data_IF_504649698172
#
_entry.id   IF_504649698172
#
_cell.length_a   1.000
_cell.length_b   1.000
_cell.length_c   1.000
_cell.angle_alpha   90.00
_cell.angle_beta   90.00
_cell.angle_gamma   90.00
#
_symmetry.space_group_name_H-M   'P 1'
#
loop_
_entity.id
_entity.type
_entity.pdbx_description
1 polymer ?
#
# COMPACT_ATOMS: atom_id res chain seq x y z
N UNK A 1 0.97 3.36 44.32
CA UNK A 1 0.34 3.32 43.36
C UNK A 1 0.72 2.18 42.47
N UNK A 2 -0.40 1.34 41.84
CA UNK A 2 0.34 0.16 41.14
C UNK A 2 0.84 0.67 40.16
N UNK A 3 1.86 0.55 39.17
CA UNK A 3 2.24 0.93 37.72
C UNK A 3 1.29 -0.12 36.79
N UNK A 4 0.81 0.20 35.79
CA UNK A 4 0.46 -0.38 35.17
C UNK A 4 1.45 -1.58 34.45
N UNK A 5 1.43 -3.08 34.50
CA UNK A 5 2.62 -3.68 34.18
C UNK A 5 2.34 -4.15 33.00
N UNK A 6 3.01 -4.53 31.38
CA UNK A 6 2.74 -4.63 29.96
C UNK A 6 3.16 -6.20 30.31
N UNK A 7 2.49 -7.21 30.25
CA UNK A 7 3.25 -8.44 30.01
C UNK A 7 4.08 -9.16 28.31
N UNK A 8 4.77 -9.16 28.14
CA UNK A 8 5.59 -9.49 26.63
C UNK A 8 5.91 -10.84 26.80
N UNK A 9 5.10 -11.79 25.29
CA UNK A 9 5.84 -13.06 25.32
C UNK A 9 5.96 -12.57 23.81
N UNK A 10 6.66 -14.09 23.13
CA UNK A 10 7.04 -13.74 21.92
C UNK A 10 6.26 -13.73 21.30
N UNK A 11 5.09 -14.46 21.05
CA UNK A 11 3.96 -14.28 20.45
C UNK A 11 3.73 -13.44 20.06
N UNK A 12 3.53 -12.26 21.42
CA UNK A 12 2.53 -10.77 20.90
C UNK A 12 4.41 -10.30 19.64
N UNK A 13 5.31 -10.05 20.51
CA UNK A 13 6.22 -9.84 19.74
C UNK A 13 5.75 -9.74 17.90
N UNK A 14 5.82 -11.27 17.64
CA UNK A 14 5.46 -11.74 16.15
C UNK A 14 3.82 -11.16 15.91
N UNK A 15 3.29 -10.92 16.61
CA UNK A 15 2.05 -10.42 15.82
C UNK A 15 2.07 -9.01 15.91
N UNK A 16 2.93 -8.17 16.62
CA UNK A 16 2.98 -6.72 16.46
C UNK A 16 4.09 -6.38 14.95
N UNK A 17 5.10 -6.94 15.15
CA UNK A 17 5.51 -7.09 13.28
C UNK A 17 4.80 -7.44 12.17
N UNK A 18 4.40 -8.70 12.13
CA UNK A 18 3.24 -9.11 11.37
C UNK A 18 2.09 -9.14 11.26
N UNK A 19 1.67 -8.72 12.18
CA UNK A 19 0.44 -8.46 12.40
C UNK A 19 -0.58 -9.62 12.80
N UNK A 20 -1.63 -9.95 11.84
CA UNK A 20 -2.49 -11.32 12.59
C UNK A 20 -2.07 -12.52 12.45
N UNK A 21 -1.01 -12.81 11.97
CA UNK A 21 -0.21 -14.02 11.54
C UNK A 21 0.12 -14.66 13.04
N UNK A 22 0.07 -15.59 12.64
CA UNK A 22 -0.19 -16.49 13.84
C UNK A 22 1.30 -17.42 14.47
N UNK A 23 2.04 -17.31 13.61
CA UNK A 23 3.78 -17.88 14.22
C UNK A 23 4.39 -16.96 12.98
N UNK A 24 6.19 -16.95 13.14
CA UNK A 24 7.02 -16.29 12.86
C UNK A 24 7.14 -17.19 11.16
N UNK A 25 7.13 -18.74 11.51
CA UNK A 25 7.49 -19.41 10.34
C UNK A 25 6.46 -18.98 9.40
N UNK A 26 5.00 -18.75 9.67
CA UNK A 26 3.54 -19.04 8.89
C UNK A 26 3.99 -17.51 7.80
N UNK A 27 4.82 -16.20 8.42
CA UNK A 27 4.62 -15.25 8.02
C UNK A 27 6.22 -14.93 7.13
N UNK A 28 7.24 -16.17 7.10
CA UNK A 28 8.45 -16.54 6.62
C UNK A 28 7.65 -17.23 5.35
N UNK A 29 6.49 -18.30 4.90
CA UNK A 29 5.96 -19.03 4.38
C UNK A 29 5.24 -18.11 3.48
N UNK A 30 4.74 -17.17 4.14
CA UNK A 30 4.03 -16.70 2.93
C UNK A 30 4.55 -15.07 2.18
N UNK A 31 5.36 -14.67 2.60
CA UNK A 31 6.70 -13.75 1.89
C UNK A 31 7.42 -14.38 1.04
N UNK A 32 8.04 -15.73 1.09
CA UNK A 32 8.42 -16.63 0.17
C UNK A 32 6.88 -16.92 -1.06
N UNK A 33 6.12 -17.16 -0.36
CA UNK A 33 4.76 -17.59 -1.34
C UNK A 33 4.86 -16.43 -2.45
N UNK A 34 4.55 -14.94 -1.74
CA UNK A 34 4.68 -13.62 -2.34
C UNK A 34 5.78 -13.48 -3.44
N UNK A 35 7.02 -13.74 -3.01
CA UNK A 35 7.96 -13.54 -4.30
C UNK A 35 8.10 -14.40 -5.05
N UNK A 36 7.22 -15.93 -4.90
CA UNK A 36 7.03 -16.62 -6.16
C UNK A 36 6.15 -16.60 -6.84
N UNK A 37 4.97 -15.82 -6.40
CA UNK A 37 3.61 -14.91 -7.01
C UNK A 37 4.34 -14.02 -7.84
N UNK A 38 5.48 -12.80 -7.77
CA UNK A 38 5.63 -11.58 -8.50
C UNK A 38 6.36 -11.80 -9.75
N UNK A 39 7.51 -13.04 -9.25
CA UNK A 39 7.96 -13.58 -10.05
C UNK A 39 7.53 -14.49 -11.25
N UNK A 40 6.60 -14.81 -10.94
CA UNK A 40 5.40 -15.35 -11.76
C UNK A 40 4.76 -14.70 -12.84
N UNK A 41 4.18 -13.36 -11.89
CA UNK A 41 3.67 -12.69 -12.50
C UNK A 41 4.24 -11.54 -13.82
N UNK A 42 5.70 -11.26 -13.45
CA UNK A 42 6.82 -11.03 -14.59
C UNK A 42 7.16 -11.92 -15.39
N UNK A 43 7.12 -12.89 -15.45
CA UNK A 43 7.19 -14.18 -16.38
C UNK A 43 5.66 -14.16 -17.07
N UNK A 44 5.04 -13.82 -16.56
CA UNK A 44 3.46 -13.95 -17.53
C UNK A 44 3.37 -12.82 -18.65
N UNK A 45 4.02 -11.50 -18.47
CA UNK A 45 3.99 -10.62 -18.71
C UNK A 45 5.47 -10.53 -19.77
N UNK A 46 6.50 -11.23 -19.51
CA UNK A 46 8.00 -10.91 -20.12
C UNK A 46 8.47 -12.93 -20.06
N UNK A 47 8.46 -12.66 -21.43
CA UNK A 47 9.86 -13.89 -21.70
C UNK A 47 10.80 -14.06 -20.92
N UNK A 48 10.85 -14.08 -19.17
CA UNK A 48 12.13 -14.36 -18.94
C UNK A 48 12.74 -15.87 -19.27
N UNK A 49 14.29 -15.73 -19.39
CA UNK A 49 15.10 -16.75 -18.75
C UNK A 49 15.46 -17.49 -17.50
N UNK A 50 15.75 -18.55 -17.84
CA UNK A 50 16.02 -19.13 -16.20
C UNK A 50 17.26 -18.53 -15.14
N UNK A 51 17.79 -17.90 -15.95
CA UNK A 51 18.97 -17.51 -15.80
C UNK A 51 18.57 -15.50 -14.76
N UNK A 52 17.37 -14.96 -15.96
CA UNK A 52 17.09 -14.08 -14.87
C UNK A 52 16.01 -14.52 -14.12
N UNK A 53 15.17 -15.82 -13.47
CA UNK A 53 14.23 -15.74 -12.75
C UNK A 53 15.31 -16.44 -11.38
N UNK A 54 16.33 -16.62 -11.88
CA UNK A 54 17.26 -17.41 -10.90
C UNK A 54 17.29 -15.80 -10.31
N UNK A 55 18.16 -15.11 -10.98
CA UNK A 55 18.69 -13.31 -10.01
C UNK A 55 17.33 -13.19 -9.53
N UNK A 56 16.43 -12.88 -9.87
CA UNK A 56 15.47 -12.05 -9.47
C UNK A 56 14.70 -12.74 -8.07
N UNK A 57 14.89 -14.71 -7.83
CA UNK A 57 14.88 -14.80 -7.10
C UNK A 57 15.81 -15.03 -5.39
N UNK A 58 17.38 -14.80 -5.85
CA UNK A 58 17.93 -14.37 -5.32
C UNK A 58 17.98 -13.12 -4.53
N UNK A 59 17.84 -11.90 -5.40
CA UNK A 59 17.45 -10.68 -5.20
C UNK A 59 16.35 -10.74 -4.12
N UNK A 60 15.10 -11.47 -4.46
CA UNK A 60 14.12 -11.47 -3.12
C UNK A 60 14.18 -12.38 -2.11
N UNK A 61 15.24 -13.35 -1.98
CA UNK A 61 15.63 -13.87 -0.92
C UNK A 61 16.74 -12.96 -0.33
N UNK A 62 17.40 -12.45 -0.73
CA UNK A 62 18.33 -11.23 -0.37
C UNK A 62 17.46 -10.14 0.87
N UNK A 63 16.29 -9.61 -0.20
CA UNK A 63 15.15 -8.60 0.71
C UNK A 63 14.84 -9.38 2.36
N UNK A 64 14.37 -10.94 2.16
CA UNK A 64 13.74 -11.66 3.17
C UNK A 64 14.52 -11.99 4.47
N UNK A 65 16.04 -11.83 3.51
CA UNK A 65 16.98 -12.33 4.66
C UNK A 65 17.25 -11.02 5.23
N UNK A 66 17.47 -9.59 4.60
CA UNK A 66 17.66 -8.62 5.36
C UNK A 66 16.82 -8.40 6.35
N UNK A 67 15.13 -8.41 5.59
CA UNK A 67 14.24 -8.48 6.71
C UNK A 67 14.27 -8.89 7.83
N UNK A 68 14.82 -10.41 7.70
CA UNK A 68 14.72 -11.26 8.96
C UNK A 68 15.78 -10.93 9.83
N UNK A 69 17.32 -10.63 9.77
CA UNK A 69 18.29 -10.36 10.15
C UNK A 69 18.00 -9.10 11.47
N UNK A 70 16.98 -8.07 10.47
CA UNK A 70 16.86 -6.77 11.30
C UNK A 70 15.31 -7.08 12.03
N UNK A 71 14.69 -8.33 12.25
CA UNK A 71 13.82 -8.34 13.07
C UNK A 71 13.92 -9.55 14.13
N UNK A 72 15.43 -10.57 13.66
CA UNK A 72 15.94 -10.99 15.17
C UNK A 72 16.82 -9.99 16.25
N UNK A 73 17.44 -8.89 15.46
CA UNK A 73 18.10 -8.20 16.05
C UNK A 73 16.87 -7.59 16.97
N UNK A 74 16.27 -7.09 16.61
CA UNK A 74 14.55 -6.39 17.38
C UNK A 74 14.54 -7.21 18.50
N UNK A 75 13.56 -8.48 17.86
CA UNK A 75 13.03 -9.30 19.08
C UNK A 75 14.42 -9.75 20.08
N UNK A 76 15.44 -9.63 19.57
CA UNK A 76 16.54 -10.54 20.70
C UNK A 76 16.81 -9.04 22.09
N UNK A 77 16.56 -7.64 21.63
CA UNK A 77 16.11 -6.90 22.19
C UNK A 77 15.42 -6.51 23.12
N UNK A 78 14.06 -7.00 23.06
CA UNK A 78 13.22 -6.68 23.33
C UNK A 78 13.15 -8.34 24.69
N UNK A 79 13.09 -7.33 26.51
CA UNK A 79 12.71 -8.24 27.11
C UNK A 79 11.69 -8.63 27.26
N UNK A 80 11.63 -10.24 27.79
CA UNK A 80 10.32 -10.87 28.01
C UNK A 80 9.49 -10.53 29.15
N UNK A 81 8.80 -10.70 29.53
CA UNK A 81 7.76 -10.73 31.03
C UNK A 81 7.20 -9.45 31.20
N UNK A 82 7.07 -9.27 32.42
CA UNK A 82 6.17 -7.94 32.81
C UNK A 82 7.20 -6.53 32.32
N UNK A 83 6.72 -5.42 31.78
CA UNK A 83 7.27 -4.69 31.45
C UNK A 83 6.33 -3.33 32.06
N UNK A 84 7.48 -2.14 32.58
CA UNK A 84 6.84 -0.87 32.44
C UNK A 84 6.02 -0.70 31.64
N UNK A 85 5.08 1.07 31.59
CA UNK A 85 4.75 1.20 30.38
C UNK A 85 5.67 2.37 29.33
N UNK A 86 6.69 3.01 30.50
CA UNK A 86 7.34 3.97 29.62
C UNK A 86 8.52 3.05 28.95
N UNK A 87 9.07 2.12 29.85
CA UNK A 87 9.68 1.13 29.05
C UNK A 87 9.10 0.26 27.46
N UNK A 88 7.85 0.11 27.52
CA UNK A 88 6.64 -0.70 26.68
C UNK A 88 6.91 0.43 25.33
N UNK A 89 6.66 2.10 25.70
CA UNK A 89 6.94 3.26 24.38
C UNK A 89 8.12 2.71 24.24
N UNK A 90 9.14 2.53 24.46
CA UNK A 90 10.74 2.59 23.53
C UNK A 90 10.53 1.76 22.60
N UNK A 91 10.03 0.19 23.47
CA UNK A 91 10.24 -1.08 22.55
C UNK A 91 9.10 -0.70 21.21
N UNK A 92 7.55 -0.21 21.41
CA UNK A 92 6.87 0.44 20.33
C UNK A 92 7.53 1.29 19.47
N UNK A 93 8.18 2.32 19.49
CA UNK A 93 8.80 2.68 19.15
C UNK A 93 9.74 2.39 18.27
N UNK A 94 10.43 1.23 18.81
CA UNK A 94 11.49 0.19 17.52
C UNK A 94 10.64 -0.92 16.55
N UNK A 95 9.36 -1.21 17.28
CA UNK A 95 8.97 -1.86 16.33
C UNK A 95 7.94 -1.69 15.08
N UNK A 96 7.61 -0.27 15.49
CA UNK A 96 7.26 0.50 14.33
C UNK A 96 7.34 0.23 12.95
N UNK A 97 8.24 0.60 12.87
CA UNK A 97 8.92 1.03 11.70
C UNK A 97 9.02 -0.03 10.63
N UNK A 98 9.67 -1.69 11.37
CA UNK A 98 9.31 -2.63 10.66
C UNK A 98 7.82 -3.20 10.49
N UNK A 99 7.59 -3.25 11.39
CA UNK A 99 5.56 -3.52 11.37
C UNK A 99 5.00 -2.39 9.78
N UNK A 100 5.33 -1.32 9.72
CA UNK A 100 5.13 -0.19 8.62
C UNK A 100 6.06 -0.97 7.55
N UNK A 101 6.96 -1.44 7.66
CA UNK A 101 7.77 -1.86 6.47
C UNK A 101 7.12 -3.57 6.04
N UNK A 102 6.24 -4.36 6.61
CA UNK A 102 6.38 -5.74 6.38
C UNK A 102 4.86 -5.24 6.24
N UNK A 103 3.93 -4.48 6.77
CA UNK A 103 2.34 -4.02 6.02
C UNK A 103 2.72 -3.33 4.62
N UNK A 104 3.96 -2.66 4.53
CA UNK A 104 3.76 -1.92 2.77
C UNK A 104 4.58 -3.18 2.04
N UNK A 105 4.71 -4.59 2.21
CA UNK A 105 5.38 -5.55 1.57
C UNK A 105 6.86 -5.30 1.81
N UNK A 106 7.28 -5.68 1.82
CA UNK A 106 9.31 -5.81 2.14
C UNK A 106 9.67 -6.32 0.51
N UNK A 107 8.92 -6.54 -0.35
CA UNK A 107 9.26 -6.16 -1.98
C UNK A 107 9.40 -5.03 -2.88
N UNK A 108 8.96 -3.70 -2.13
CA UNK A 108 8.74 -2.31 -2.44
C UNK A 108 9.96 -1.92 -3.11
N UNK A 109 9.71 -0.35 -3.62
CA UNK A 109 10.72 0.11 -5.06
C UNK A 109 12.14 0.18 -4.36
N UNK A 110 12.00 0.06 -3.09
CA UNK A 110 13.65 0.49 -3.17
C UNK A 110 14.42 -1.12 -2.08
N UNK A 111 13.62 -1.91 -2.84
CA UNK A 111 13.95 -3.32 -2.59
C UNK A 111 15.01 -3.83 -3.29
N UNK A 112 15.84 -5.30 -3.34
CA UNK A 112 16.89 -5.01 -4.36
C UNK A 112 16.42 -6.22 -5.18
N UNK A 113 15.10 -7.04 -4.92
CA UNK A 113 14.25 -7.25 -6.28
C UNK A 113 13.92 -6.49 -7.39
N UNK A 114 13.07 -4.88 -6.92
CA UNK A 114 13.04 -4.41 -8.06
C UNK A 114 14.39 -3.36 -8.71
N UNK A 115 15.27 -3.23 -7.94
CA UNK A 115 16.85 -2.37 -8.27
C UNK A 115 17.00 -3.89 -9.24
N UNK A 116 17.35 -4.95 -9.13
CA UNK A 116 17.52 -5.87 -10.11
C UNK A 116 16.70 -6.25 -11.25
N UNK A 117 15.35 -6.20 -10.98
CA UNK A 117 14.69 -6.03 -12.74
C UNK A 117 15.29 -4.96 -13.67
N UNK A 118 15.34 -3.59 -13.15
CA UNK A 118 15.88 -3.18 -14.46
C UNK A 118 17.65 -3.17 -14.76
N UNK A 119 18.26 -4.01 -13.67
CA UNK A 119 19.69 -4.64 -14.37
C UNK A 119 19.59 -5.77 -14.76
N UNK A 120 18.79 -6.24 -15.27
CA UNK A 120 18.52 -7.72 -15.55
C UNK A 120 17.75 -8.18 -17.12
N UNK A 121 16.66 -7.26 -16.90
CA UNK A 121 16.00 -7.05 -18.10
C UNK A 121 16.79 -6.65 -19.39
N UNK A 122 16.76 -7.02 -20.64
CA UNK A 122 17.21 -5.84 -21.82
C UNK A 122 15.98 -4.65 -22.26
N UNK A 123 16.37 -4.10 -22.56
CA UNK A 123 15.53 -2.71 -23.30
C UNK A 123 13.94 -3.15 -23.33
N UNK A 124 13.30 -4.33 -24.20
CA UNK A 124 12.32 -4.73 -24.52
C UNK A 124 11.79 -5.17 -23.94
N UNK A 125 12.07 -6.29 -23.17
CA UNK A 125 11.52 -6.46 -21.62
C UNK A 125 11.06 -5.18 -20.56
N UNK A 126 12.17 -4.22 -20.67
CA UNK A 126 11.88 -3.42 -19.79
C UNK A 126 10.74 -2.46 -20.03
N UNK A 127 10.66 -2.49 -21.29
CA UNK A 127 9.51 -1.27 -21.62
C UNK A 127 7.68 -2.38 -21.26
N UNK A 128 7.81 -3.33 -21.68
CA UNK A 128 6.71 -4.57 -21.66
C UNK A 128 6.83 -4.19 -19.77
N UNK A 129 8.08 -4.33 -19.11
CA UNK A 129 7.69 -4.26 -17.47
C UNK A 129 7.29 -2.75 -16.69
N UNK A 130 7.98 -2.18 -17.77
CA UNK A 130 7.22 -0.89 -17.21
C UNK A 130 5.40 -0.32 -17.59
N UNK A 131 5.29 -1.19 -18.75
CA UNK A 131 3.98 -1.38 -18.93
C UNK A 131 3.27 -2.07 -17.99
N UNK A 132 3.41 -3.30 -17.85
CA UNK A 132 2.99 -4.31 -16.84
C UNK A 132 2.46 -2.99 -15.17
N UNK A 133 3.62 -2.69 -14.99
CA UNK A 133 3.93 -1.99 -13.71
C UNK A 133 2.42 -0.58 -13.45
N UNK A 134 2.99 0.36 -14.69
CA UNK A 134 1.50 1.08 -15.19
C UNK A 134 0.13 0.73 -14.80
N UNK A 135 0.30 -0.56 -15.90
CA UNK A 135 -1.14 -1.06 -15.68
C UNK A 135 -1.68 -1.71 -14.23
N UNK A 136 -0.46 -2.21 -14.00
CA UNK A 136 -1.14 -2.99 -12.13
C UNK A 136 -1.56 -1.31 -11.55
N UNK A 137 -0.70 -0.53 -11.39
CA UNK A 137 -1.19 0.86 -10.57
C UNK A 137 -2.72 1.77 -11.24
N UNK A 138 -2.59 1.32 -12.58
CA UNK A 138 -3.94 2.25 -13.23
C UNK A 138 -5.29 1.11 -11.95
N UNK A 139 -5.15 -0.26 -12.22
CA UNK A 139 -6.01 -0.97 -12.02
C UNK A 139 -6.29 -1.10 -10.14
N UNK A 140 -4.89 -0.61 -10.02
CA UNK A 140 -5.41 -0.47 -8.10
C UNK A 140 -6.07 0.65 -8.16
N UNK A 141 -5.51 1.78 -8.95
CA UNK A 141 -6.24 3.40 -8.57
C UNK A 141 -7.96 3.10 -8.96
N UNK A 142 -8.39 2.53 -10.02
CA UNK A 142 -9.65 2.23 -10.37
C UNK A 142 -10.30 1.75 -9.09
N UNK A 143 -9.62 0.54 -8.83
CA UNK A 143 -10.40 -0.17 -7.44
C UNK A 143 -10.55 0.58 -6.47
N UNK A 144 -9.35 1.29 -5.97
CA UNK A 144 -10.10 2.66 -5.04
C UNK A 144 -10.66 3.51 -5.24
N UNK A 145 -11.01 4.15 -6.44
CA UNK A 145 -12.04 4.85 -7.19
C UNK A 145 -13.59 4.57 -7.02
N UNK A 146 -13.56 2.83 -7.42
CA UNK A 146 -15.04 2.58 -7.21
C UNK A 146 -15.36 2.24 -5.91
N UNK A 147 -14.33 1.95 -5.20
CA UNK A 147 -14.53 1.55 -3.51
C UNK A 147 -15.37 3.05 -2.92
N UNK A 148 -14.38 4.26 -3.06
CA UNK A 148 -14.63 5.52 -2.55
C UNK A 148 -15.95 6.50 -2.93
N UNK A 149 -16.76 5.87 -4.35
CA UNK A 149 -17.81 5.99 -5.15
C UNK A 149 -19.12 5.30 -4.40
N UNK A 150 -18.46 4.08 -4.15
CA UNK A 150 -19.59 3.27 -3.83
C UNK A 150 -19.85 3.49 -1.95
N UNK A 151 -18.64 4.23 -1.43
CA UNK A 151 -18.88 4.73 0.14
C UNK A 151 -20.17 6.04 0.35
N UNK A 152 -19.87 7.15 -0.96
CA UNK A 152 -20.81 8.40 -1.70
C UNK A 152 -22.02 7.22 -1.28
N UNK A 153 -22.23 6.80 -2.24
CA UNK A 153 -23.23 6.03 -2.45
C UNK A 153 -24.32 5.83 -1.68
N UNK A 154 -24.00 4.95 0.00
CA UNK A 154 -24.61 5.22 0.97
C UNK A 154 -24.95 6.39 1.46
N UNK A 155 -24.52 7.74 0.95
CA UNK A 155 -25.28 8.76 1.20
C UNK A 155 -26.39 10.07 0.30
N UNK A 156 -25.97 8.95 -1.25
CA UNK A 156 -26.18 9.59 -2.34
C UNK A 156 -26.29 8.63 -3.39
N UNK A 157 -27.71 7.77 -3.05
CA UNK A 157 -27.85 7.03 -4.40
C UNK A 157 -27.53 7.15 -5.82
N UNK A 158 -26.62 6.83 -6.70
CA UNK A 158 -26.62 7.09 -7.55
C UNK A 158 -27.10 6.16 -8.57
N UNK A 159 -27.40 6.55 -9.55
CA UNK A 159 -27.85 5.62 -11.21
C UNK A 159 -26.52 4.99 -11.35
N UNK A 160 -27.08 3.95 -12.54
CA UNK A 160 -25.60 3.11 -12.83
C UNK A 160 -24.73 3.81 -13.80
N UNK A 161 -24.93 4.54 -14.58
CA UNK A 161 -24.42 6.04 -15.68
C UNK A 161 -23.59 6.61 -15.12
N UNK A 162 -24.58 7.67 -13.87
CA UNK A 162 -23.98 8.67 -13.21
C UNK A 162 -22.67 8.25 -12.10
N UNK A 163 -22.76 6.68 -11.94
CA UNK A 163 -21.40 6.06 -11.14
C UNK A 163 -20.69 5.65 -12.18
N UNK A 164 -21.02 5.37 -13.44
CA UNK A 164 -19.89 4.92 -14.33
C UNK A 164 -19.12 6.38 -14.83
N UNK A 165 -20.00 7.54 -15.35
CA UNK A 165 -19.81 8.93 -15.84
C UNK A 165 -18.51 9.28 -14.21
N UNK A 166 -19.00 9.40 -13.32
CA UNK A 166 -17.85 9.59 -11.82
C UNK A 166 -17.05 8.93 -12.22
N UNK A 167 -16.85 7.49 -12.22
CA UNK A 167 -15.52 6.95 -12.27
C UNK A 167 -14.80 7.29 -13.41
N UNK A 168 -14.82 7.11 -14.57
CA UNK A 168 -14.37 7.61 -15.67
C UNK A 168 -13.93 9.05 -16.06
N UNK A 169 -14.62 10.11 -15.38
CA UNK A 169 -14.16 11.15 -15.29
C UNK A 169 -12.96 11.36 -14.07
N UNK A 170 -13.02 10.81 -12.98
CA UNK A 170 -11.94 10.65 -11.93
C UNK A 170 -10.94 10.11 -13.07
N UNK A 171 -10.94 8.76 -13.40
CA UNK A 171 -9.71 7.91 -14.05
C UNK A 171 -9.24 8.89 -15.43
N UNK A 172 -9.78 9.64 -15.89
CA UNK A 172 -9.31 10.45 -16.59
C UNK A 172 -8.59 12.12 -16.36
N UNK A 173 -9.39 12.79 -15.22
CA UNK A 173 -8.58 13.85 -14.70
C UNK A 173 -7.59 13.63 -13.85
N UNK A 174 -7.41 12.93 -12.81
CA UNK A 174 -6.92 12.69 -12.00
C UNK A 174 -5.39 11.40 -12.28
N UNK A 175 -4.31 11.89 -12.13
CA UNK A 175 -3.54 10.12 -12.50
C UNK A 175 -3.22 9.05 -11.69
N UNK A 176 -3.56 8.37 -12.38
CA UNK A 176 -2.99 6.93 -11.11
C UNK A 176 -1.85 6.89 -11.06
N UNK A 177 -1.51 7.29 -9.64
CA UNK A 177 -0.52 6.88 -8.61
C UNK A 177 -0.50 5.67 -7.26
N UNK A 178 0.25 5.84 -7.15
CA UNK A 178 0.50 4.29 -6.12
C UNK A 178 0.23 5.33 -4.99
N UNK A 179 -0.79 5.24 -4.07
CA UNK A 179 -0.62 6.11 -2.81
C UNK A 179 -0.06 4.77 -1.87
N UNK A 180 0.82 4.42 -1.12
CA UNK A 180 1.56 3.44 -0.84
C UNK A 180 0.67 3.32 1.26
N UNK A 181 -0.27 4.86 0.99
CA UNK A 181 -0.09 5.12 2.73
C UNK A 181 -1.62 3.60 3.38
N UNK A 182 -1.59 3.66 4.23
CA UNK A 182 -3.07 2.99 5.08
C UNK A 182 -4.25 3.18 4.13
N UNK A 183 -5.02 2.31 3.80
CA UNK A 183 -6.12 1.87 3.21
C UNK A 183 -6.93 3.29 3.48
N UNK A 184 -7.64 3.51 4.48
CA UNK A 184 -8.56 4.56 4.83
C UNK A 184 -7.64 6.05 4.04
N UNK A 185 -6.41 6.26 4.18
CA UNK A 185 -5.60 7.70 3.43
C UNK A 185 -5.76 7.42 2.06
N UNK A 186 -5.98 6.04 1.45
CA UNK A 186 -6.04 5.93 0.00
C UNK A 186 -7.60 6.56 -0.67
N UNK A 187 -8.32 6.14 0.34
CA UNK A 187 -9.90 7.24 0.13
C UNK A 187 -10.01 8.63 -0.07
N UNK A 188 -9.22 9.01 1.16
CA UNK A 188 -8.80 10.54 1.08
C UNK A 188 -7.99 10.73 -0.08
N UNK A 189 -7.22 10.42 -0.44
CA UNK A 189 -6.53 10.54 -1.51
C UNK A 189 -7.34 10.91 -2.96
N UNK A 190 -8.50 9.96 -3.35
CA UNK A 190 -8.85 10.23 -4.03
C UNK A 190 -10.29 11.03 -3.99
N UNK A 191 -10.69 11.41 -2.99
CA UNK A 191 -11.66 12.85 -2.50
C UNK A 191 -10.74 14.13 -2.40
N UNK A 192 -9.58 13.58 -2.65
CA UNK A 192 -8.68 15.01 -3.06
C UNK A 192 -8.72 15.32 -4.53
N UNK A 193 -8.47 14.24 -5.12
CA UNK A 193 -8.67 13.97 -6.31
C UNK A 193 -9.66 14.66 -6.91
N UNK A 194 -10.65 14.16 -6.86
CA UNK A 194 -12.26 14.52 -6.81
C UNK A 194 -12.15 16.49 -6.48
N UNK A 195 -11.18 16.26 -5.80
CA UNK A 195 -11.53 18.14 -5.04
C UNK A 195 -10.72 18.84 -6.34
N UNK A 196 -10.32 18.67 -7.43
CA UNK A 196 -9.22 19.30 -7.65
C UNK A 196 -10.16 19.45 -9.57
N UNK A 197 -11.26 18.38 -9.64
CA UNK A 197 -12.34 18.20 -11.02
C UNK A 197 -12.86 19.28 -11.06
N UNK A 198 -12.69 20.15 -12.33
CA UNK A 198 -13.68 21.31 -12.76
C UNK A 198 -14.88 20.91 -12.17
N UNK A 199 -15.80 21.87 -11.53
CA UNK A 199 -16.87 21.73 -11.08
C UNK A 199 -17.85 21.62 -12.61
N UNK A 200 -17.07 22.55 -13.58
CA UNK A 200 -18.21 22.48 -14.84
C UNK A 200 -18.21 21.45 -15.83
N UNK A 201 -17.12 20.44 -15.41
CA UNK A 201 -17.24 18.94 -15.31
C UNK A 201 -18.01 17.70 -14.80
N UNK A 202 -17.47 17.89 -13.60
CA UNK A 202 -18.62 16.85 -12.62
C UNK A 202 -19.87 17.41 -12.14
N UNK A 203 -20.38 18.28 -12.33
CA UNK A 203 -21.60 18.78 -11.79
C UNK A 203 -22.57 18.14 -12.54
N UNK A 204 -22.50 18.50 -13.82
CA UNK A 204 -23.50 17.68 -14.97
C UNK A 204 -23.60 16.16 -14.57
N UNK A 205 -23.18 15.57 -14.12
CA UNK A 205 -23.59 14.22 -13.90
C UNK A 205 -24.39 13.86 -12.88
N UNK A 206 -24.52 14.99 -11.74
CA UNK A 206 -25.71 14.68 -10.67
C UNK A 206 -26.70 15.13 -10.99
N UNK A 207 -27.98 14.84 -10.32
CA UNK A 207 -28.59 15.62 -10.62
C UNK A 207 -28.49 16.51 -8.91
N UNK A 208 -29.40 17.66 -9.16
CA UNK A 208 -29.55 19.35 -8.23
C UNK A 208 -29.25 18.95 -6.72
N UNK A 209 -30.37 17.75 -6.55
CA UNK A 209 -30.47 17.60 -5.21
C UNK A 209 -29.27 16.68 -4.59
N UNK A 210 -28.18 16.35 -5.43
CA UNK A 210 -27.52 14.91 -5.11
C UNK A 210 -26.13 15.90 -5.09
N UNK A 211 -25.98 17.07 -5.85
CA UNK A 211 -24.83 17.69 -5.55
C UNK A 211 -24.37 18.47 -4.47
N UNK A 212 -25.01 18.56 -3.29
CA UNK A 212 -24.33 19.09 -2.19
C UNK A 212 -23.53 17.98 -1.44
N UNK A 213 -24.35 17.15 -1.50
CA UNK A 213 -23.68 15.93 -1.24
C UNK A 213 -22.52 15.31 -1.67
N UNK A 214 -22.36 15.48 -2.80
CA UNK A 214 -20.58 15.25 -3.34
C UNK A 214 -19.47 16.51 -3.33
N UNK A 215 -20.16 17.73 -3.57
CA UNK A 215 -19.74 19.21 -3.01
C UNK A 215 -18.94 19.14 -1.55
N UNK A 216 -19.81 18.49 -0.36
CA UNK A 216 -19.23 17.76 0.61
C UNK A 216 -18.35 17.10 0.58
N UNK A 217 -18.10 15.91 -0.07
CA UNK A 217 -17.34 14.93 0.04
C UNK A 217 -16.03 15.61 -0.74
N UNK A 218 -15.99 16.84 -1.80
CA UNK A 218 -14.69 17.18 -2.36
C UNK A 218 -14.42 18.35 -1.40
N UNK A 219 -15.19 19.15 -0.66
CA UNK A 219 -14.39 19.90 0.55
C UNK A 219 -13.85 18.84 1.46
N UNK A 220 -14.58 17.66 1.66
CA UNK A 220 -13.65 17.43 3.00
C UNK A 220 -12.43 16.63 2.23
N UNK A 221 -12.20 16.11 1.03
CA UNK A 221 -11.09 15.93 0.44
C UNK A 221 -9.96 16.88 0.26
N UNK A 222 -10.22 18.42 0.14
CA UNK A 222 -9.30 19.26 0.04
C UNK A 222 -9.08 19.64 1.33
N UNK A 223 -9.75 19.48 2.27
CA UNK A 223 -9.38 19.55 3.00
C UNK A 223 -7.78 18.62 4.05
N UNK A 224 -8.12 17.24 3.52
CA UNK A 224 -7.20 16.56 4.02
C UNK A 224 -5.91 16.75 3.64
N UNK A 225 -5.79 17.39 2.53
CA UNK A 225 -4.41 17.72 1.64
C UNK A 225 -3.16 17.59 2.54
N UNK A 226 -3.61 18.48 3.68
CA UNK A 226 -2.49 18.43 4.56
C UNK A 226 -2.09 17.48 5.44
N UNK A 227 -2.55 16.62 5.23
CA UNK A 227 -3.12 15.12 6.13
C UNK A 227 -1.96 13.65 5.33
N UNK A 228 -2.28 13.98 3.78
CA UNK A 228 -1.76 13.23 2.85
C UNK A 228 -0.42 13.95 2.53
N UNK A 229 0.44 12.70 2.63
CA UNK A 229 1.85 12.92 2.86
C UNK A 229 2.02 13.41 1.36
N UNK A 230 1.90 14.54 0.82
CA UNK A 230 1.75 14.28 -0.47
C UNK A 230 3.34 14.63 -1.47
N UNK A 231 4.24 14.96 -0.71
CA UNK A 231 5.23 15.24 -0.82
C UNK A 231 6.26 14.09 -1.10
N UNK A 232 5.80 13.15 -0.67
CA UNK A 232 6.32 11.58 -0.96
C UNK A 232 5.94 11.09 -2.51
N UNK A 233 4.58 11.86 -2.85
CA UNK A 233 4.35 11.33 -4.28
C UNK A 233 4.61 12.46 -5.18
N UNK A 234 5.42 13.65 -5.32
CA UNK A 234 5.63 14.61 -6.06
C UNK A 234 7.47 14.03 -6.32
N UNK A 235 8.12 13.40 -5.44
CA UNK A 235 9.68 13.13 -5.78
C UNK A 235 9.65 11.49 -6.61
N UNK A 236 8.41 11.17 -7.12
CA UNK A 236 8.90 9.78 -8.13
C UNK A 236 8.74 10.64 -9.60
#
# INVERSE_FOLDING_TARGET
MQQNMIDINEQQIVRWVFGNISSEKQAIEMVEDLLELKIDLVRQAIDLSDEQVVALTLAGQGDLHRFLGEYYMLRHGIKLGPMPQDEWQEVWRQVQPMQKRFQAGIYGHSSLLNKTVRSILNDEQWAEYQQLEADRVRRHYRSIVQATIASLEGKCPLTQDQRQQFIDLVMEQAPAREYNGHRYYQMYYVLYQISKIDEEKLKPIFHEREWPIIERARKQGASMAGSLNLEELDEE
#
